data_IF_581437544206
#
_entry.id   IF_581437544206
#
_cell.length_a   1.000
_cell.length_b   1.000
_cell.length_c   1.000
_cell.angle_alpha   90.00
_cell.angle_beta   90.00
_cell.angle_gamma   90.00
#
_symmetry.space_group_name_H-M   'P 1'
#
loop_
_entity.id
_entity.type
_entity.pdbx_description
1 polymer ?
#
# COMPACT_ATOMS: atom_id res chain seq x y z
N UNK A 1 -63.95 -56.60 56.17
CA UNK A 1 -65.07 -56.21 55.33
C UNK A 1 -64.57 -54.50 55.58
N UNK A 2 -64.31 -53.70 54.18
CA UNK A 2 -64.29 -52.62 54.05
C UNK A 2 -64.89 -51.79 53.76
N UNK A 3 -65.44 -50.40 54.28
CA UNK A 3 -66.34 -49.62 54.46
C UNK A 3 -65.76 -47.98 54.70
N UNK A 4 -65.36 -47.22 53.27
CA UNK A 4 -65.81 -46.04 52.65
C UNK A 4 -65.75 -44.70 53.70
N UNK A 5 -64.57 -44.37 53.83
CA UNK A 5 -64.33 -42.52 54.18
C UNK A 5 -64.52 -41.54 53.39
N UNK A 6 -65.68 -41.07 53.12
CA UNK A 6 -65.82 -39.26 52.09
C UNK A 6 -64.86 -38.26 51.99
N UNK A 7 -63.50 -38.54 52.57
CA UNK A 7 -62.42 -37.31 52.18
C UNK A 7 -61.66 -37.22 51.18
N UNK A 8 -62.15 -38.27 50.16
CA UNK A 8 -61.37 -38.29 48.90
C UNK A 8 -62.06 -37.77 47.37
N UNK A 9 -62.81 -36.93 47.51
CA UNK A 9 -63.07 -36.19 46.82
C UNK A 9 -62.57 -34.83 45.85
N UNK A 10 -61.35 -35.37 45.11
CA UNK A 10 -60.54 -34.34 44.90
C UNK A 10 -61.38 -33.32 43.64
N UNK A 11 -62.47 -33.12 43.40
CA UNK A 11 -63.02 -32.04 42.70
C UNK A 11 -63.62 -30.93 43.49
N UNK A 12 -63.57 -30.65 44.95
CA UNK A 12 -64.38 -29.61 45.41
C UNK A 12 -62.67 -28.51 45.67
N UNK A 13 -61.05 -29.22 45.52
CA UNK A 13 -60.13 -27.95 45.39
C UNK A 13 -59.92 -27.57 44.42
N UNK A 14 -60.29 -27.74 43.36
CA UNK A 14 -59.86 -27.30 42.23
C UNK A 14 -60.80 -25.58 41.75
N UNK A 15 -61.50 -24.78 42.84
CA UNK A 15 -62.41 -23.62 42.50
C UNK A 15 -62.02 -22.46 43.21
N UNK A 16 -60.28 -22.60 43.88
CA UNK A 16 -60.16 -21.37 44.76
C UNK A 16 -58.56 -20.55 43.53
N UNK A 17 -58.52 -21.54 42.36
CA UNK A 17 -56.82 -21.18 42.45
C UNK A 17 -56.78 -20.07 41.16
N UNK A 18 -58.11 -19.17 40.91
CA UNK A 18 -58.02 -18.03 40.05
C UNK A 18 -57.63 -16.87 40.87
N UNK A 19 -57.72 -16.37 42.43
CA UNK A 19 -57.41 -15.41 42.84
C UNK A 19 -56.15 -14.64 43.30
N UNK A 20 -55.24 -15.70 43.01
CA UNK A 20 -53.46 -15.39 43.88
C UNK A 20 -52.66 -15.34 42.32
N UNK A 21 -53.26 -15.03 41.19
CA UNK A 21 -52.37 -14.76 39.88
C UNK A 21 -51.51 -13.80 40.49
N UNK A 22 -51.74 -11.76 40.95
CA UNK A 22 -51.41 -10.79 40.40
C UNK A 22 -50.40 -10.27 41.30
N UNK A 23 -49.59 -11.49 42.42
CA UNK A 23 -48.23 -11.04 43.32
C UNK A 23 -46.87 -12.03 42.49
N UNK A 24 -47.20 -12.57 41.38
CA UNK A 24 -45.84 -12.91 40.95
C UNK A 24 -45.03 -12.10 40.50
N UNK A 25 -44.20 -10.84 41.10
CA UNK A 25 -42.96 -10.20 40.39
C UNK A 25 -42.42 -10.82 39.64
N UNK A 26 -42.14 -10.18 38.08
CA UNK A 26 -41.34 -11.06 37.16
C UNK A 26 -40.16 -11.06 37.61
N UNK A 27 -39.57 -12.27 38.10
CA UNK A 27 -38.70 -12.88 38.41
C UNK A 27 -37.46 -12.24 37.36
N UNK A 28 -36.20 -10.75 37.87
CA UNK A 28 -35.52 -10.03 36.88
C UNK A 28 -34.54 -11.44 36.36
N UNK A 29 -34.30 -11.75 35.25
CA UNK A 29 -33.40 -12.56 34.67
C UNK A 29 -31.75 -12.02 35.69
N UNK A 30 -31.10 -12.65 36.10
CA UNK A 30 -29.69 -12.40 36.54
C UNK A 30 -28.93 -12.68 35.32
N UNK A 31 -28.70 -12.07 34.18
CA UNK A 31 -28.16 -11.94 33.45
C UNK A 31 -26.37 -12.55 33.77
N UNK A 32 -25.93 -13.79 33.97
CA UNK A 32 -24.51 -14.12 34.09
C UNK A 32 -24.15 -13.57 33.06
N UNK A 33 -23.44 -12.50 33.72
CA UNK A 33 -22.10 -11.75 32.39
C UNK A 33 -20.65 -13.50 32.60
N UNK A 34 -21.27 -14.20 32.12
CA UNK A 34 -20.47 -15.15 31.25
C UNK A 34 -19.60 -14.58 30.34
N UNK A 35 -18.52 -14.28 30.21
CA UNK A 35 -17.68 -13.49 29.78
C UNK A 35 -16.71 -14.65 28.94
N UNK A 36 -17.17 -15.30 27.61
CA UNK A 36 -17.01 -15.92 26.66
C UNK A 36 -15.49 -16.23 26.56
N UNK A 37 -14.38 -16.77 26.68
CA UNK A 37 -12.97 -16.16 26.93
C UNK A 37 -12.27 -16.74 25.54
N UNK A 38 -13.04 -17.72 25.10
CA UNK A 38 -12.74 -18.34 23.72
C UNK A 38 -13.12 -17.27 22.11
N UNK A 39 -14.69 -16.89 22.99
CA UNK A 39 -15.21 -15.51 21.55
C UNK A 39 -14.56 -14.64 21.56
N UNK A 40 -13.86 -14.73 22.43
CA UNK A 40 -12.75 -12.94 22.62
C UNK A 40 -11.36 -13.52 22.25
N UNK A 41 -11.12 -13.93 22.76
CA UNK A 41 -9.94 -15.25 21.65
C UNK A 41 -10.11 -15.15 20.09
N UNK A 42 -10.70 -15.47 19.43
CA UNK A 42 -11.66 -15.54 18.70
C UNK A 42 -11.47 -14.53 17.86
N UNK A 43 -12.77 -13.42 18.69
CA UNK A 43 -12.27 -11.83 17.98
C UNK A 43 -10.80 -11.00 17.98
N UNK A 44 -10.30 -11.20 18.88
CA UNK A 44 -9.03 -10.73 19.19
C UNK A 44 -7.70 -11.48 18.10
N UNK A 45 -7.97 -12.30 18.09
CA UNK A 45 -6.96 -13.00 16.57
C UNK A 45 -7.23 -12.41 15.06
N UNK A 46 -8.92 -12.33 14.71
CA UNK A 46 -9.35 -11.98 13.77
C UNK A 46 -8.81 -10.41 13.85
N UNK A 47 -8.79 -9.84 15.03
CA UNK A 47 -8.24 -8.29 14.91
C UNK A 47 -6.87 -7.92 14.59
N UNK A 48 -6.12 -8.94 15.33
CA UNK A 48 -4.82 -8.83 14.55
C UNK A 48 -4.65 -9.55 13.60
N UNK A 49 -5.25 -9.88 12.80
CA UNK A 49 -4.73 -10.71 11.40
C UNK A 49 -5.15 -9.36 10.48
N UNK A 50 -6.56 -8.58 10.66
CA UNK A 50 -6.36 -7.70 9.80
C UNK A 50 -5.60 -6.34 9.77
N UNK A 51 -4.63 -6.34 11.32
CA UNK A 51 -3.82 -4.85 10.60
C UNK A 51 -3.06 -5.45 10.50
N UNK A 52 -3.06 -6.80 10.02
CA UNK A 52 -0.92 -7.55 9.97
C UNK A 52 -1.66 -6.86 8.97
N UNK A 53 -2.57 -7.65 8.05
CA UNK A 53 -3.30 -7.16 6.14
C UNK A 53 -3.17 -5.60 5.90
N UNK A 54 -3.37 -4.92 6.70
CA UNK A 54 -3.38 -3.36 6.62
C UNK A 54 -2.62 -2.78 6.85
N UNK A 55 -1.04 -3.48 7.64
CA UNK A 55 0.32 -2.72 7.83
C UNK A 55 0.90 -3.14 6.66
N UNK A 56 0.75 -4.64 5.91
CA UNK A 56 1.27 -5.29 4.47
C UNK A 56 0.79 -4.54 3.97
N UNK A 57 -0.38 -3.60 3.10
CA UNK A 57 -0.77 -3.16 2.57
C UNK A 57 -0.43 -1.60 2.26
N UNK A 58 -0.71 -0.89 3.34
CA UNK A 58 0.54 0.15 3.72
C UNK A 58 1.93 0.14 3.12
N UNK A 59 2.45 -0.94 3.60
CA UNK A 59 4.08 -0.88 3.46
C UNK A 59 4.14 -1.27 1.64
N UNK A 60 2.77 -2.20 1.52
CA UNK A 60 3.34 -2.65 -0.44
C UNK A 60 2.94 -1.06 -1.31
N UNK A 61 1.97 -0.13 -0.74
CA UNK A 61 1.98 1.26 -1.18
C UNK A 61 3.60 2.26 -1.24
N UNK A 62 4.14 2.75 0.42
CA UNK A 62 4.91 3.06 0.45
C UNK A 62 6.38 2.57 0.21
N UNK A 63 6.40 0.95 -0.57
CA UNK A 63 7.90 0.25 -0.59
C UNK A 63 8.04 1.46 -1.81
N UNK A 64 9.46 1.68 -1.85
CA UNK A 64 9.87 2.14 -2.72
C UNK A 64 9.82 1.36 -4.12
N UNK A 65 9.54 1.86 -5.38
CA UNK A 65 9.05 1.03 -6.40
C UNK A 65 11.06 1.57 -7.37
N UNK A 66 11.56 0.21 -7.16
CA UNK A 66 12.23 -0.46 -7.67
C UNK A 66 12.49 0.06 -9.49
N UNK A 67 13.35 1.34 -9.46
CA UNK A 67 13.15 2.20 -10.90
C UNK A 67 12.97 0.94 -12.50
N UNK A 68 13.01 0.16 -12.31
CA UNK A 68 13.71 -0.78 -13.48
C UNK A 68 12.82 -2.79 -13.01
N UNK A 69 11.96 -2.62 -12.70
CA UNK A 69 11.08 -3.90 -12.52
C UNK A 69 11.20 -4.74 -13.90
N UNK A 70 11.88 -5.32 -14.69
CA UNK A 70 10.99 -6.09 -15.86
C UNK A 70 10.66 -7.61 -15.14
N UNK A 71 9.79 -8.08 -15.79
CA UNK A 71 9.10 -9.15 -15.62
C UNK A 71 9.31 -10.43 -16.40
N UNK A 72 9.36 -11.38 -15.48
CA UNK A 72 9.73 -12.84 -16.33
C UNK A 72 8.80 -12.97 -17.23
N UNK A 73 9.64 -13.70 -18.73
CA UNK A 73 8.63 -14.25 -19.71
C UNK A 73 8.26 -15.17 -19.62
N UNK A 74 8.30 -15.85 -18.04
CA UNK A 74 8.01 -17.40 -18.46
C UNK A 74 6.85 -17.75 -17.17
N UNK A 75 7.14 -16.55 -16.50
CA UNK A 75 6.05 -16.61 -14.80
C UNK A 75 5.37 -15.34 -14.42
N UNK A 76 5.67 -14.27 -14.98
CA UNK A 76 5.29 -12.74 -14.88
C UNK A 76 6.28 -12.37 -13.59
N UNK A 77 7.00 -13.12 -13.23
CA UNK A 77 6.88 -12.89 -11.56
C UNK A 77 8.08 -11.91 -11.86
N UNK A 78 8.53 -10.85 -10.91
CA UNK A 78 9.61 -9.85 -10.93
C UNK A 78 10.89 -10.19 -10.50
N UNK A 79 11.30 -9.83 -11.96
CA UNK A 79 13.16 -10.29 -11.86
C UNK A 79 14.01 -8.86 -11.11
N UNK A 80 15.28 -9.32 -10.54
CA UNK A 80 16.24 -8.35 -9.57
C UNK A 80 17.26 -8.76 -11.07
N UNK A 81 17.68 -7.37 -10.67
CA UNK A 81 18.85 -6.71 -11.84
C UNK A 81 20.47 -7.60 -10.73
N UNK A 82 21.12 -8.09 -11.24
CA UNK A 82 22.42 -8.63 -10.98
C UNK A 82 23.68 -7.83 -11.29
N UNK A 83 23.64 -7.56 -12.01
CA UNK A 83 24.50 -6.77 -13.25
C UNK A 83 24.32 -6.05 -14.07
N UNK A 84 25.17 -5.02 -14.51
CA UNK A 84 25.14 -3.90 -15.73
C UNK A 84 26.10 -3.14 -15.67
N UNK A 85 25.95 -3.76 -17.53
CA UNK A 85 27.03 -2.92 -18.14
C UNK A 85 26.96 -1.73 -19.22
N UNK A 86 28.05 -0.63 -19.25
CA UNK A 86 27.51 0.26 -19.87
C UNK A 86 28.13 -0.41 -21.46
N UNK A 87 27.62 -0.21 -22.25
CA UNK A 87 27.71 -0.09 -23.93
C UNK A 87 28.28 0.51 -24.49
N UNK A 88 26.90 1.83 -24.47
CA UNK A 88 27.45 3.36 -25.38
C UNK A 88 27.20 4.20 -23.88
N UNK A 89 27.14 4.96 -25.00
CA UNK A 89 26.64 6.32 -23.88
C UNK A 89 25.45 6.70 -24.05
N UNK A 90 24.64 5.52 -24.74
CA UNK A 90 22.88 5.25 -25.13
C UNK A 90 22.20 3.92 -24.85
N UNK A 91 23.60 2.90 -24.60
CA UNK A 91 22.63 1.75 -24.49
C UNK A 91 23.57 1.04 -23.12
N UNK A 92 22.72 0.31 -22.43
CA UNK A 92 22.94 -0.68 -21.42
C UNK A 92 22.09 -1.58 -21.10
N UNK A 93 23.39 -2.53 -21.05
CA UNK A 93 22.77 -3.92 -20.99
C UNK A 93 22.88 -4.28 -19.11
N UNK A 94 21.19 -5.23 -18.80
CA UNK A 94 21.72 -5.42 -17.39
C UNK A 94 21.44 -7.17 -17.39
N UNK A 95 21.98 -7.98 -16.89
CA UNK A 95 21.27 -9.31 -15.87
C UNK A 95 20.62 -9.39 -15.22
N UNK A 96 19.35 -10.35 -15.12
CA UNK A 96 18.23 -10.15 -14.62
C UNK A 96 18.33 -11.50 -14.12
N UNK A 97 17.93 -11.75 -13.20
CA UNK A 97 17.34 -12.92 -12.72
C UNK A 97 16.01 -13.04 -12.20
N UNK A 98 15.24 -13.85 -12.51
CA UNK A 98 13.77 -14.08 -11.97
C UNK A 98 13.57 -14.43 -10.05
N UNK A 99 12.67 -14.27 -9.60
CA UNK A 99 12.73 -13.97 -8.52
C UNK A 99 11.93 -15.47 -7.96
N UNK A 100 11.58 -15.82 -8.70
CA UNK A 100 10.72 -17.13 -8.53
C UNK A 100 11.52 -18.37 -8.68
N UNK A 101 11.60 -18.86 -7.73
CA UNK A 101 12.57 -19.98 -7.13
C UNK A 101 12.68 -21.09 -8.35
N UNK A 102 11.32 -21.19 -8.46
CA UNK A 102 11.05 -22.73 -9.39
C UNK A 102 11.35 -22.12 -10.52
N UNK A 103 11.25 -20.87 -11.14
CA UNK A 103 11.24 -20.92 -12.55
C UNK A 103 12.99 -20.35 -12.74
N UNK A 104 13.59 -19.95 -11.92
CA UNK A 104 15.23 -19.46 -11.88
C UNK A 104 15.79 -18.98 -12.92
N UNK A 105 14.86 -18.12 -13.93
CA UNK A 105 14.98 -18.29 -15.35
C UNK A 105 16.26 -16.64 -14.93
N UNK A 106 16.86 -16.66 -16.00
CA UNK A 106 18.44 -15.62 -15.86
C UNK A 106 18.43 -15.08 -17.11
N UNK A 107 18.56 -13.91 -17.58
CA UNK A 107 18.30 -13.06 -19.23
C UNK A 107 19.66 -11.81 -19.30
N UNK A 108 19.96 -11.30 -19.93
CA UNK A 108 20.49 -10.56 -20.35
C UNK A 108 19.16 -9.46 -21.08
N UNK A 109 19.00 -8.23 -20.52
CA UNK A 109 18.17 -7.23 -21.50
C UNK A 109 19.23 -5.93 -21.76
N UNK A 110 18.92 -5.40 -22.57
CA UNK A 110 19.45 -3.76 -23.42
C UNK A 110 18.46 -2.75 -22.91
N UNK A 111 18.84 -1.83 -22.60
CA UNK A 111 18.00 -0.59 -22.10
C UNK A 111 19.21 0.25 -23.69
N UNK A 112 17.73 0.98 -24.55
CA UNK A 112 18.63 1.86 -25.30
C UNK A 112 17.79 3.64 -25.06
N UNK A 113 18.32 4.19 -25.46
CA UNK A 113 17.50 5.56 -25.19
C UNK A 113 17.38 5.83 -26.54
N UNK A 114 16.19 5.76 -27.12
CA UNK A 114 15.59 6.42 -28.49
C UNK A 114 15.43 7.45 -29.12
N UNK A 115 15.01 8.01 -28.14
CA UNK A 115 14.67 9.45 -28.73
C UNK A 115 14.42 10.68 -27.78
N UNK A 116 14.67 11.47 -28.23
CA UNK A 116 14.69 13.06 -27.22
C UNK A 116 13.26 13.59 -27.12
N UNK A 117 12.67 13.14 -25.67
CA UNK A 117 11.45 14.06 -25.69
C UNK A 117 11.56 15.46 -24.74
N UNK A 118 12.86 15.80 -23.99
CA UNK A 118 13.53 17.36 -23.92
C UNK A 118 14.73 17.60 -24.13
N UNK A 119 15.17 18.41 -24.81
CA UNK A 119 16.28 18.78 -25.11
C UNK A 119 17.15 18.83 -23.92
N UNK A 120 18.56 18.43 -23.98
CA UNK A 120 19.35 18.53 -22.36
C UNK A 120 19.69 20.20 -22.47
N UNK A 121 19.82 20.90 -21.23
CA UNK A 121 20.34 22.07 -21.16
C UNK A 121 21.78 22.45 -21.14
N UNK A 122 22.27 21.03 -21.58
CA UNK A 122 24.26 20.86 -21.54
C UNK A 122 24.04 19.64 -22.55
N UNK A 123 23.78 19.76 -23.97
CA UNK A 123 24.07 19.13 -24.83
C UNK A 123 25.48 18.49 -24.90
N UNK A 124 25.59 17.29 -25.40
CA UNK A 124 27.03 16.91 -25.38
C UNK A 124 26.74 16.64 -27.22
N UNK A 125 27.69 17.24 -27.87
CA UNK A 125 27.99 16.72 -29.30
C UNK A 125 28.17 15.42 -29.57
N UNK A 126 28.09 14.79 -29.11
CA UNK A 126 28.69 13.25 -29.27
C UNK A 126 27.24 12.53 -29.20
N UNK A 127 26.62 13.00 -28.83
CA UNK A 127 25.01 12.14 -28.41
C UNK A 127 23.91 13.39 -29.60
N UNK A 128 23.95 12.46 -30.99
CA UNK A 128 22.98 12.65 -31.19
C UNK A 128 21.65 11.66 -31.59
N UNK A 129 20.37 12.50 -30.82
CA UNK A 129 19.09 11.40 -30.70
C UNK A 129 18.22 12.20 -31.39
N UNK A 130 17.33 11.34 -32.39
CA UNK A 130 16.06 11.57 -33.06
C UNK A 130 15.29 12.18 -32.32
N UNK A 131 14.01 13.23 -32.39
CA UNK A 131 12.85 13.59 -31.75
C UNK A 131 11.69 12.85 -32.30
N UNK A 132 10.85 12.60 -31.81
CA UNK A 132 9.81 12.00 -31.91
C UNK A 132 9.11 12.93 -33.32
N UNK A 133 8.26 12.57 -34.15
CA UNK A 133 8.00 13.60 -35.13
C UNK A 133 6.38 14.15 -34.74
N UNK A 134 5.93 13.69 -33.30
CA UNK A 134 4.60 14.42 -32.64
C UNK A 134 5.15 15.63 -31.83
N UNK A 135 6.92 15.69 -31.66
CA UNK A 135 6.90 17.21 -31.63
C UNK A 135 7.31 18.12 -32.11
N UNK A 136 7.20 19.22 -32.13
CA UNK A 136 6.65 20.73 -33.36
C UNK A 136 8.53 21.55 -32.91
N UNK A 137 9.04 20.37 -33.83
CA UNK A 137 10.69 20.87 -33.53
C UNK A 137 11.05 22.17 -34.09
N UNK A 138 10.32 22.87 -34.97
CA UNK A 138 10.56 23.88 -35.57
C UNK A 138 9.82 24.94 -34.27
N UNK A 139 8.94 25.00 -33.45
CA UNK A 139 8.86 25.49 -32.16
C UNK A 139 10.39 25.52 -31.07
N UNK A 140 10.74 24.10 -30.66
CA UNK A 140 11.72 24.05 -30.12
C UNK A 140 12.64 24.52 -30.33
N UNK A 141 12.67 24.66 -31.86
CA UNK A 141 14.17 25.27 -32.38
C UNK A 141 14.29 26.76 -31.92
N UNK A 142 13.19 27.43 -32.51
CA UNK A 142 12.85 28.48 -32.19
C UNK A 142 12.92 29.35 -30.97
N UNK A 143 12.36 28.68 -29.92
CA UNK A 143 12.48 28.85 -28.22
C UNK A 143 14.06 28.94 -27.86
N UNK A 144 14.81 27.94 -28.59
CA UNK A 144 16.42 27.37 -28.29
C UNK A 144 17.08 28.69 -28.82
N UNK A 145 16.76 29.21 -30.16
CA UNK A 145 17.39 29.97 -30.71
C UNK A 145 17.08 31.71 -30.01
N UNK A 146 16.07 31.69 -29.44
CA UNK A 146 15.64 33.05 -28.85
C UNK A 146 16.22 32.83 -27.10
N UNK A 147 16.48 31.55 -26.68
CA UNK A 147 16.88 31.25 -25.24
C UNK A 147 18.05 32.40 -24.94
N UNK A 148 18.19 32.94 -24.09
CA UNK A 148 19.60 33.68 -23.46
C UNK A 148 20.49 32.78 -23.26
N UNK A 149 21.75 32.84 -23.54
CA UNK A 149 22.70 32.02 -23.19
C UNK A 149 23.23 32.40 -21.81
N UNK A 150 22.81 32.26 -20.52
CA UNK A 150 23.01 32.36 -19.14
C UNK A 150 23.84 31.51 -18.86
N UNK A 151 25.04 32.16 -18.04
CA UNK A 151 26.31 31.36 -17.43
C UNK A 151 25.60 30.60 -16.42
N UNK A 152 25.18 29.55 -16.68
CA UNK A 152 24.80 28.27 -15.46
C UNK A 152 25.78 27.04 -15.34
N UNK A 153 25.82 27.69 -13.83
CA UNK A 153 27.40 26.74 -13.38
C UNK A 153 26.72 25.95 -12.62
N UNK A 154 25.87 24.37 -12.95
CA UNK A 154 25.59 23.89 -11.68
C UNK A 154 26.60 23.44 -10.56
N UNK A 155 26.34 24.10 -9.49
CA UNK A 155 26.76 23.80 -8.01
C UNK A 155 26.53 23.31 -7.51
N UNK A 156 26.64 21.52 -7.15
CA UNK A 156 26.14 20.83 -6.39
C UNK A 156 26.69 21.51 -4.84
N UNK A 157 25.84 22.29 -4.26
CA UNK A 157 25.78 22.96 -2.86
C UNK A 157 25.19 21.23 -1.70
N UNK A 158 26.46 20.99 -0.88
CA UNK A 158 25.91 20.06 0.14
C UNK A 158 24.73 20.42 0.77
N UNK A 159 23.76 19.36 0.97
CA UNK A 159 22.23 19.50 1.22
C UNK A 159 22.75 20.12 3.03
N UNK A 160 22.50 21.70 3.08
CA UNK A 160 22.34 22.48 4.03
C UNK A 160 20.90 22.13 4.99
N UNK A 161 20.58 21.99 6.31
CA UNK A 161 19.64 22.00 6.85
C UNK A 161 18.84 23.23 7.58
N UNK A 162 19.91 24.64 6.87
CA UNK A 162 19.22 25.52 6.98
C UNK A 162 17.93 26.06 6.77
N UNK A 163 17.38 27.08 6.72
CA UNK A 163 16.29 27.28 6.05
C UNK A 163 16.31 28.42 5.18
N UNK A 164 16.26 27.69 3.86
CA UNK A 164 16.78 28.74 2.92
C UNK A 164 16.68 30.14 2.08
N UNK A 165 15.65 30.77 3.68
CA UNK A 165 15.20 32.16 3.36
C UNK A 165 15.80 32.93 4.89
N UNK A 166 16.82 32.43 5.61
CA UNK A 166 17.15 33.13 6.75
C UNK A 166 18.22 34.15 6.26
N UNK A 167 19.13 34.15 5.50
CA UNK A 167 19.85 35.19 5.00
C UNK A 167 19.39 35.87 4.51
N UNK A 168 18.30 36.98 4.26
CA UNK A 168 17.71 37.64 3.83
C UNK A 168 17.32 38.80 4.73
N UNK A 169 17.65 38.98 5.40
CA UNK A 169 17.55 39.99 6.60
C UNK A 169 18.51 41.20 6.03
N UNK A 170 17.08 42.18 5.52
CA UNK A 170 17.62 43.23 5.13
C UNK A 170 18.33 44.33 6.62
N UNK A 171 19.25 45.08 6.58
CA UNK A 171 19.75 45.89 7.63
C UNK A 171 18.29 46.98 7.93
N UNK A 172 17.60 46.44 9.13
CA UNK A 172 16.67 47.35 9.35
C UNK A 172 17.35 48.78 9.45
N UNK A 173 16.98 50.00 9.20
CA UNK A 173 17.45 50.91 9.35
C UNK A 173 16.16 51.52 10.33
#
# INVERSE_FOLDING_TARGET
>A
MAENNPFEDKAALQAHSSFTQSTQGQAGRKIRMGVDVEAIEANHRVLLQETVDKIKAERAKNSPKARNRLECPHCDAPCTIRSSRRMSKLTREYSYQCNNVECGHTFVASMEIRHTLSPSGTPDPSVVLPMPDKMRRDVIRAQMDVAPSVPYSPVNSKPVTGDLFLDQALPLN
#
